data_IF_709551278583
#
_entry.id   IF_709551278583
#
_cell.length_a   1.000
_cell.length_b   1.000
_cell.length_c   1.000
_cell.angle_alpha   90.00
_cell.angle_beta   90.00
_cell.angle_gamma   90.00
#
_symmetry.space_group_name_H-M   'P 1'
#
loop_
_entity.id
_entity.type
_entity.pdbx_description
1 polymer ?
#
# COMPACT_ATOMS: atom_id res chain seq x y z
N UNK A 1 0.14 -16.95 -20.56
CA UNK A 1 0.96 -16.32 -19.26
C UNK A 1 1.60 -17.43 -19.24
N UNK A 2 2.91 -17.08 -18.95
CA UNK A 2 4.25 -17.96 -18.00
C UNK A 2 3.81 -18.66 -17.01
N UNK A 3 3.39 -17.93 -15.96
CA UNK A 3 2.81 -18.03 -14.93
C UNK A 3 1.71 -18.73 -14.59
N UNK A 4 1.15 -19.47 -13.65
CA UNK A 4 -0.61 -19.47 -13.23
C UNK A 4 -0.96 -19.05 -11.92
N UNK A 5 -1.71 -18.41 -12.48
CA UNK A 5 -2.41 -17.21 -11.66
C UNK A 5 -3.84 -18.14 -11.12
N UNK A 6 -4.09 -18.88 -11.49
CA UNK A 6 -5.56 -19.83 -11.48
C UNK A 6 -5.23 -20.74 -9.93
N UNK A 7 -4.08 -21.41 -10.33
CA UNK A 7 -3.65 -21.96 -9.41
C UNK A 7 -4.40 -22.07 -7.74
N UNK A 8 -5.23 -22.81 -7.18
CA UNK A 8 -5.91 -22.73 -6.08
C UNK A 8 -4.69 -23.17 -4.93
N UNK A 9 -4.31 -22.87 -4.63
CA UNK A 9 -3.03 -22.35 -3.25
C UNK A 9 -4.21 -22.79 -1.72
N UNK A 10 -3.97 -23.76 -0.80
CA UNK A 10 -4.50 -23.81 0.40
C UNK A 10 -3.70 -23.11 1.26
N UNK A 11 -4.37 -22.54 1.77
CA UNK A 11 -4.24 -21.32 2.96
C UNK A 11 -4.23 -21.26 4.37
N UNK A 12 -5.20 -22.11 4.20
CA UNK A 12 -5.91 -22.56 5.35
C UNK A 12 -4.80 -23.31 6.87
N UNK A 13 -4.88 -23.48 7.98
CA UNK A 13 -3.88 -24.10 8.99
C UNK A 13 -2.60 -23.74 8.52
N UNK A 14 -2.21 -22.92 7.64
CA UNK A 14 -0.66 -22.47 7.78
C UNK A 14 -0.60 -21.16 8.60
N UNK A 15 -1.50 -20.35 9.15
CA UNK A 15 -1.22 -18.81 10.38
C UNK A 15 -1.29 -18.13 9.46
N UNK A 16 -2.00 -18.29 8.21
CA UNK A 16 -2.41 -16.73 7.76
C UNK A 16 -3.20 -15.72 8.09
N UNK A 17 -2.69 -14.24 8.75
CA UNK A 17 -3.67 -13.51 9.40
C UNK A 17 -4.77 -13.43 8.28
N UNK A 18 -4.95 -13.62 7.10
CA UNK A 18 -6.07 -13.34 5.96
C UNK A 18 -7.10 -14.81 6.16
N UNK A 19 -6.36 -15.79 6.38
CA UNK A 19 -7.24 -16.99 5.85
C UNK A 19 -7.63 -17.47 7.53
N UNK A 20 -6.75 -17.82 8.52
CA UNK A 20 -6.76 -18.69 9.13
C UNK A 20 -7.60 -17.22 11.02
N UNK A 21 -7.77 -15.79 10.31
CA UNK A 21 -8.64 -15.17 11.46
C UNK A 21 -10.04 -15.46 11.67
N UNK A 22 -10.66 -15.72 10.73
CA UNK A 22 -11.88 -16.46 10.84
C UNK A 22 -11.85 -18.42 11.50
N UNK A 23 -12.60 -18.36 12.31
CA UNK A 23 -12.60 -19.61 12.92
C UNK A 23 -13.52 -20.65 12.29
N UNK A 24 -14.73 -19.81 11.10
CA UNK A 24 -15.37 -20.81 10.47
C UNK A 24 -14.84 -21.21 9.03
N UNK A 25 -14.62 -22.37 8.97
CA UNK A 25 -14.01 -22.62 7.66
C UNK A 25 -14.54 -22.04 6.14
N UNK A 26 -16.00 -22.41 6.21
CA UNK A 26 -15.99 -21.71 4.87
C UNK A 26 -16.50 -19.70 4.49
N UNK A 27 -15.63 -19.12 5.19
CA UNK A 27 -15.66 -17.78 5.32
C UNK A 27 -14.52 -17.72 4.54
N UNK A 28 -14.83 -16.73 2.75
CA UNK A 28 -13.97 -16.85 2.18
C UNK A 28 -13.35 -15.11 2.62
N UNK A 29 -12.51 -15.07 2.36
CA UNK A 29 -11.35 -13.81 3.06
C UNK A 29 -11.06 -12.61 1.83
N UNK A 30 -11.72 -11.19 1.27
CA UNK A 30 -11.13 -10.81 0.64
C UNK A 30 -10.64 -9.61 1.09
N UNK A 31 -10.49 -9.51 2.39
CA UNK A 31 -10.38 -8.12 3.04
C UNK A 31 -8.26 -7.72 3.04
N UNK A 32 -7.55 -8.75 3.52
CA UNK A 32 -6.07 -8.46 3.56
C UNK A 32 -5.27 -8.00 2.54
N UNK A 33 -5.03 -7.30 2.03
CA UNK A 33 -4.25 -6.46 1.41
C UNK A 33 -2.90 -7.42 1.31
N UNK A 34 -2.79 -9.01 1.38
CA UNK A 34 -1.92 -9.58 0.41
C UNK A 34 -2.79 -10.53 -0.81
N UNK A 35 -1.84 -11.77 -1.28
CA UNK A 35 -2.02 -12.02 -2.61
C UNK A 35 -2.11 -13.48 -2.27
N UNK A 36 -3.43 -14.20 -3.08
CA UNK A 36 -3.06 -15.56 -2.79
C UNK A 36 -2.38 -16.41 -3.94
N UNK A 37 -1.69 -15.76 -4.67
CA UNK A 37 -0.52 -16.43 -5.47
C UNK A 37 0.44 -16.70 -4.83
N UNK A 38 1.26 -17.57 -5.45
CA UNK A 38 2.57 -18.13 -4.89
C UNK A 38 3.53 -16.56 -5.80
N UNK A 39 4.73 -16.14 -4.66
CA UNK A 39 5.63 -15.06 -5.22
C UNK A 39 6.32 -15.17 -6.40
N UNK A 40 6.98 -14.68 -6.74
CA UNK A 40 8.17 -15.03 -8.49
C UNK A 40 8.69 -16.00 -8.06
N UNK A 41 9.28 -17.10 -9.01
CA UNK A 41 10.08 -18.13 -8.61
C UNK A 41 11.50 -18.18 -8.34
N UNK A 42 12.15 -16.67 -8.83
CA UNK A 42 13.67 -17.15 -8.33
C UNK A 42 13.54 -16.32 -6.63
N UNK A 43 12.53 -15.60 -6.26
CA UNK A 43 12.11 -15.24 -4.77
C UNK A 43 12.21 -16.61 -4.19
N UNK A 44 11.26 -17.49 -4.53
CA UNK A 44 11.32 -19.24 -3.80
C UNK A 44 13.07 -19.86 -3.77
N UNK A 45 13.54 -19.71 -5.15
CA UNK A 45 14.74 -20.31 -5.24
C UNK A 45 16.00 -19.51 -4.21
N UNK A 46 15.98 -18.37 -4.34
CA UNK A 46 16.70 -17.44 -3.66
C UNK A 46 16.67 -18.09 -1.99
N UNK A 47 15.05 -18.07 -1.49
CA UNK A 47 14.85 -18.25 0.05
C UNK A 47 15.42 -19.68 0.27
N UNK A 48 15.38 -21.01 -0.64
CA UNK A 48 15.64 -22.05 -0.48
C UNK A 48 17.18 -22.03 -0.39
N UNK A 49 17.99 -21.45 -0.88
CA UNK A 49 19.29 -21.29 -1.10
C UNK A 49 20.15 -20.88 0.53
N UNK A 50 19.29 -19.79 1.06
CA UNK A 50 19.55 -19.21 2.42
C UNK A 50 19.08 -20.65 3.25
N UNK A 51 18.02 -21.07 3.18
CA UNK A 51 17.56 -22.15 3.86
C UNK A 51 18.82 -23.21 4.35
N UNK A 52 19.42 -23.88 2.74
CA UNK A 52 19.73 -24.35 2.89
C UNK A 52 21.56 -24.65 3.34
N UNK A 53 21.45 -23.08 3.48
CA UNK A 53 22.94 -22.48 3.90
C UNK A 53 22.96 -22.70 5.54
N UNK A 54 21.50 -22.98 6.23
CA UNK A 54 21.58 -23.61 7.51
C UNK A 54 21.82 -22.64 8.89
N UNK A 55 22.87 -21.42 8.59
CA UNK A 55 23.06 -20.65 9.21
C UNK A 55 22.37 -19.54 9.77
N UNK A 56 21.61 -19.11 10.68
CA UNK A 56 20.73 -17.69 10.64
C UNK A 56 21.34 -16.91 11.48
N UNK A 57 22.56 -16.36 11.69
CA UNK A 57 23.33 -15.22 12.45
C UNK A 57 23.29 -14.15 11.96
N UNK A 58 23.47 -13.14 12.89
CA UNK A 58 23.39 -11.39 12.30
C UNK A 58 24.41 -11.45 11.41
N UNK A 59 23.38 -10.84 10.07
CA UNK A 59 24.02 -10.25 8.58
C UNK A 59 23.57 -8.74 8.63
N UNK A 60 24.28 -8.38 7.19
CA UNK A 60 24.49 -6.91 7.27
C UNK A 60 23.35 -6.93 5.57
N UNK A 61 23.56 -5.78 5.36
CA UNK A 61 22.80 -5.40 4.18
C UNK A 61 23.81 -5.16 2.96
N UNK A 62 23.81 -6.38 2.54
CA UNK A 62 25.19 -6.54 1.02
C UNK A 62 24.90 -5.19 0.25
N UNK A 63 26.16 -4.79 -0.22
CA UNK A 63 25.75 -3.96 -1.81
C UNK A 63 25.06 -4.45 -3.02
N UNK A 64 24.33 -5.49 -3.19
CA UNK A 64 24.23 -6.24 -4.00
C UNK A 64 22.71 -5.56 -3.64
N UNK A 65 21.95 -5.65 -2.61
CA UNK A 65 20.67 -5.03 -2.01
C UNK A 65 20.30 -3.67 -2.28
N UNK A 66 21.48 -2.92 -2.13
CA UNK A 66 20.90 -1.70 -2.66
C UNK A 66 21.20 -1.49 -4.12
N UNK A 67 21.97 -1.93 -5.13
CA UNK A 67 22.31 -1.97 -6.57
C UNK A 67 21.05 -2.45 -6.82
N UNK A 68 20.12 -3.65 -6.44
CA UNK A 68 19.09 -3.75 -6.87
C UNK A 68 18.26 -3.21 -6.59
N UNK A 69 17.86 -2.08 -5.72
CA UNK A 69 16.98 -1.20 -5.25
C UNK A 69 17.25 -0.36 -6.68
N UNK A 70 19.02 0.57 -6.34
CA UNK A 70 18.87 1.89 -7.08
C UNK A 70 18.69 0.67 -8.90
N UNK A 71 19.03 0.43 -9.43
CA UNK A 71 18.86 -0.14 -10.53
C UNK A 71 17.09 -0.80 -11.07
N UNK A 72 16.71 -0.92 -10.20
CA UNK A 72 14.58 -1.20 -9.96
C UNK A 72 15.17 0.28 -10.71
N UNK A 73 14.63 0.63 -9.55
CA UNK A 73 13.87 2.39 -9.84
C UNK A 73 14.27 2.85 -10.75
N UNK A 74 15.79 2.94 -11.06
CA UNK A 74 16.07 3.86 -12.61
C UNK A 74 15.56 3.06 -13.18
N UNK A 75 15.74 1.60 -13.99
CA UNK A 75 14.94 0.91 -15.21
C UNK A 75 13.68 1.59 -15.15
N UNK A 76 13.17 1.23 -14.30
CA UNK A 76 11.06 1.03 -14.46
C UNK A 76 10.59 2.70 -14.19
N UNK A 77 11.12 3.03 -13.45
CA UNK A 77 11.02 4.73 -12.83
C UNK A 77 11.60 5.78 -13.33
N UNK A 78 12.91 5.91 -14.48
CA UNK A 78 13.61 6.95 -14.46
C UNK A 78 14.15 7.29 -13.57
N UNK A 79 13.96 7.08 -11.82
CA UNK A 79 14.39 7.86 -10.81
C UNK A 79 15.65 7.41 -10.32
N UNK A 80 16.65 8.00 -10.41
CA UNK A 80 17.87 7.66 -9.62
C UNK A 80 18.39 8.22 -8.52
N UNK A 81 18.74 7.62 -7.95
CA UNK A 81 19.19 7.45 -6.41
C UNK A 81 20.20 7.27 -6.11
N UNK A 82 20.91 7.44 -4.97
CA UNK A 82 22.19 7.33 -4.37
C UNK A 82 21.97 6.26 -3.24
N UNK A 83 22.52 5.09 -3.34
CA UNK A 83 22.97 4.35 -1.84
C UNK A 83 22.69 5.32 -0.95
N UNK A 84 23.48 5.83 -0.24
CA UNK A 84 23.29 6.55 0.96
C UNK A 84 21.95 6.82 1.39
N UNK A 85 21.22 7.33 0.44
CA UNK A 85 19.60 8.03 0.47
C UNK A 85 19.27 6.43 1.35
N UNK A 86 18.82 5.56 0.70
CA UNK A 86 18.45 4.69 1.22
C UNK A 86 18.67 3.97 2.83
N UNK A 87 17.75 3.84 3.65
CA UNK A 87 17.80 3.24 4.96
C UNK A 87 16.79 1.78 5.05
N UNK A 88 17.46 0.80 5.04
CA UNK A 88 16.93 -0.26 5.50
C UNK A 88 15.83 -0.58 6.64
N UNK A 89 14.43 -1.15 6.52
CA UNK A 89 13.68 -0.64 8.02
C UNK A 89 13.16 -1.92 7.44
N UNK A 90 12.23 -3.06 8.42
CA UNK A 90 11.36 -3.68 8.36
C UNK A 90 10.11 -3.79 7.81
N UNK A 91 9.58 -2.95 7.38
CA UNK A 91 8.46 -2.51 6.93
C UNK A 91 8.09 -1.02 6.72
N UNK A 92 6.91 -1.02 5.67
CA UNK A 92 6.43 0.48 5.38
C UNK A 92 5.95 1.21 6.69
N UNK A 93 5.16 0.49 7.42
CA UNK A 93 4.17 0.59 8.98
C UNK A 93 5.50 1.06 9.61
N UNK A 94 6.26 0.19 10.16
CA UNK A 94 7.46 0.53 11.24
C UNK A 94 7.79 1.96 10.93
N UNK A 95 8.13 2.01 9.24
CA UNK A 95 9.13 3.66 8.79
C UNK A 95 8.19 4.56 8.64
N UNK A 96 6.87 4.50 8.69
CA UNK A 96 5.97 5.50 9.49
C UNK A 96 5.70 6.15 10.35
N UNK A 97 5.98 5.34 11.39
CA UNK A 97 6.19 5.28 12.45
C UNK A 97 7.22 5.87 13.16
N UNK A 98 8.76 4.96 12.76
CA UNK A 98 9.87 5.94 12.40
C UNK A 98 10.20 7.26 12.29
N UNK A 99 9.81 7.82 11.25
CA UNK A 99 9.72 9.08 10.13
C UNK A 99 8.71 9.98 11.27
N UNK A 100 7.71 9.45 11.87
CA UNK A 100 7.00 10.40 12.19
C UNK A 100 7.46 10.88 13.66
N UNK A 101 7.99 9.90 14.41
CA UNK A 101 8.84 10.17 15.74
C UNK A 101 10.03 10.77 15.35
N UNK A 102 10.84 10.97 14.15
CA UNK A 102 11.86 11.27 13.97
C UNK A 102 11.54 12.69 13.55
N UNK A 103 10.74 13.03 13.25
CA UNK A 103 10.38 14.71 12.19
C UNK A 103 9.43 15.37 13.17
N UNK A 104 8.71 15.12 14.18
CA UNK A 104 7.68 16.03 14.65
C UNK A 104 7.54 15.50 16.21
N UNK A 105 7.02 16.54 17.44
CA UNK A 105 7.16 16.09 18.51
C UNK A 105 5.43 15.91 18.78
N UNK A 106 5.18 16.10 20.03
CA UNK A 106 4.02 15.10 20.55
C UNK A 106 3.13 16.42 20.37
N UNK A 107 1.85 16.84 20.33
CA UNK A 107 1.29 17.55 19.81
C UNK A 107 1.15 18.54 18.32
N UNK A 108 2.14 17.94 17.68
CA UNK A 108 2.23 18.41 16.22
C UNK A 108 1.17 17.88 15.28
N UNK A 109 0.91 18.14 14.23
CA UNK A 109 -0.06 17.83 13.27
C UNK A 109 0.17 17.45 12.39
N UNK A 110 -0.16 15.91 11.87
CA UNK A 110 0.28 14.75 10.93
C UNK A 110 -1.13 15.29 9.51
N UNK A 111 -0.75 15.95 8.57
CA UNK A 111 -2.43 15.67 7.58
C UNK A 111 -2.19 14.25 7.18
N UNK A 112 -3.39 14.12 6.30
CA UNK A 112 -3.60 12.51 5.81
C UNK A 112 -5.24 12.83 4.67
N UNK A 113 -4.97 12.01 3.81
CA UNK A 113 -5.91 12.67 2.62
C UNK A 113 -6.62 11.27 3.15
N UNK A 114 -8.25 11.61 3.68
CA UNK A 114 -9.30 10.56 3.41
C UNK A 114 -10.14 9.93 2.56
N UNK A 115 -10.90 9.18 2.49
CA UNK A 115 -10.16 7.59 2.94
C UNK A 115 -8.90 7.39 2.75
N UNK A 116 -8.08 7.05 3.65
CA UNK A 116 -6.79 6.92 3.53
C UNK A 116 -6.63 5.31 4.24
N UNK A 117 -5.24 4.85 3.99
CA UNK A 117 -4.69 3.38 4.74
C UNK A 117 -4.82 4.08 6.07
N UNK A 118 -5.56 2.83 7.03
CA UNK A 118 -5.89 3.07 8.41
C UNK A 118 -4.63 2.81 9.17
N UNK A 119 -3.31 2.12 9.21
CA UNK A 119 -2.20 2.54 9.67
C UNK A 119 -1.69 3.67 9.88
N UNK A 120 -1.89 4.67 9.15
CA UNK A 120 -1.46 6.40 9.27
C UNK A 120 -2.09 6.22 10.34
N UNK A 121 -3.14 6.67 10.48
CA UNK A 121 -4.03 7.26 12.50
C UNK A 121 -3.86 6.23 13.57
N UNK A 122 -2.94 5.16 13.21
CA UNK A 122 -2.59 4.52 14.60
C UNK A 122 -1.32 5.06 14.81
N UNK A 123 -0.24 5.42 13.51
CA UNK A 123 1.01 5.67 13.68
C UNK A 123 1.19 7.48 13.83
N UNK A 124 -0.06 7.70 13.74
CA UNK A 124 -0.24 9.42 13.81
C UNK A 124 -0.01 9.08 15.72
N UNK A 125 -1.24 8.61 16.14
CA UNK A 125 -1.74 8.44 17.20
C UNK A 125 -0.43 7.95 18.59
N UNK A 126 0.29 6.92 18.12
CA UNK A 126 0.84 6.23 19.18
C UNK A 126 2.56 7.09 18.94
N UNK A 127 2.53 8.35 18.14
CA UNK A 127 3.97 9.14 17.91
C UNK A 127 3.33 10.33 19.13
N UNK A 128 1.93 10.34 19.56
CA UNK A 128 1.50 11.73 20.57
C UNK A 128 1.34 12.64 19.58
N UNK A 129 1.01 12.37 17.98
CA UNK A 129 0.02 13.60 16.83
C UNK A 129 -1.21 13.80 16.59
N UNK A 130 -1.49 14.42 16.71
CA UNK A 130 -2.72 14.96 16.09
C UNK A 130 -3.21 14.82 14.58
N UNK A 131 -3.80 13.92 14.38
CA UNK A 131 -4.43 13.84 12.89
C UNK A 131 -5.16 14.71 12.45
N UNK A 132 -4.56 15.60 11.18
CA UNK A 132 -5.46 16.60 10.35
C UNK A 132 -6.05 15.77 9.09
N UNK A 133 -7.56 15.84 8.68
CA UNK A 133 -8.05 14.92 7.42
C UNK A 133 -7.60 16.32 6.66
N UNK A 134 -7.82 15.88 5.28
CA UNK A 134 -7.82 16.84 3.42
C UNK A 134 -8.78 15.64 3.30
N UNK A 135 -9.86 15.88 3.36
CA UNK A 135 -10.99 14.85 2.69
C UNK A 135 -11.10 14.89 1.11
N UNK A 136 -10.76 13.85 0.65
CA UNK A 136 -10.39 13.35 -1.26
C UNK A 136 -12.23 13.79 -1.40
N UNK A 137 -12.59 14.35 -2.36
CA UNK A 137 -13.81 15.12 -2.90
C UNK A 137 -14.18 13.76 -3.90
N UNK A 138 -15.23 12.87 -3.92
CA UNK A 138 -16.00 11.81 -4.30
C UNK A 138 -16.62 12.66 -5.50
N UNK A 139 -16.17 11.98 -6.57
CA UNK A 139 -17.24 13.23 -7.60
C UNK A 139 -17.07 12.05 -9.15
N UNK A 140 -18.33 11.54 -10.23
CA UNK A 140 -18.17 11.05 -11.09
C UNK A 140 -17.16 9.51 -10.76
N UNK A 141 -17.90 8.59 -9.25
CA UNK A 141 -17.17 7.19 -9.25
C UNK A 141 -15.59 7.21 -9.11
N UNK A 142 -14.83 8.45 -8.23
CA UNK A 142 -13.36 8.74 -8.63
C UNK A 142 -12.83 10.30 -7.58
N UNK A 143 -12.33 9.81 -6.95
CA UNK A 143 -11.56 10.92 -6.07
C UNK A 143 -10.58 12.13 -6.26
N UNK A 144 -10.79 13.05 -5.94
CA UNK A 144 -10.23 14.41 -6.26
C UNK A 144 -9.13 14.92 -5.22
N UNK A 145 -8.32 15.95 -5.17
CA UNK A 145 -7.99 16.44 -4.03
C UNK A 145 -8.74 17.67 -3.96
N UNK A 146 -8.99 18.25 -3.26
CA UNK A 146 -9.35 19.42 -2.21
C UNK A 146 -8.10 20.44 -2.28
N UNK A 147 -7.58 20.87 -3.14
CA UNK A 147 -6.36 21.68 -2.80
C UNK A 147 -6.44 23.20 -2.19
N UNK A 148 -7.83 23.39 -2.40
CA UNK A 148 -8.08 24.91 -1.55
C UNK A 148 -8.15 24.43 0.08
N UNK A 149 -9.03 23.77 0.91
CA UNK A 149 -8.63 22.70 1.97
C UNK A 149 -7.26 22.82 2.31
N UNK A 150 -6.33 21.46 1.12
CA UNK A 150 -5.47 21.27 1.60
C UNK A 150 -4.34 23.21 1.86
N UNK A 151 -4.47 23.58 0.90
CA UNK A 151 -3.41 24.73 1.14
C UNK A 151 -3.79 25.43 2.69
N UNK A 152 -5.26 25.41 2.63
CA UNK A 152 -5.65 26.34 3.88
C UNK A 152 -5.36 25.51 5.34
N UNK A 153 -5.40 23.98 5.47
CA UNK A 153 -4.81 23.34 6.67
C UNK A 153 -3.03 23.38 6.71
N UNK A 154 -2.65 23.48 5.76
CA UNK A 154 -1.18 23.05 5.83
C UNK A 154 -0.78 24.32 6.57
N UNK A 155 -1.15 25.81 6.13
CA UNK A 155 -0.71 26.82 6.60
C UNK A 155 -1.02 27.16 7.87
N UNK A 156 -1.80 26.27 9.03
CA UNK A 156 -1.78 25.89 10.34
C UNK A 156 -0.19 25.37 10.84
N UNK A 157 0.72 26.51 11.61
CA UNK A 157 2.13 25.72 11.77
C UNK A 157 2.11 25.14 12.90
N UNK A 158 1.08 24.14 13.06
CA UNK A 158 0.88 22.73 14.12
C UNK A 158 1.42 21.42 13.06
N UNK A 159 0.97 22.02 11.55
CA UNK A 159 0.64 20.67 10.79
C UNK A 159 2.41 20.62 10.05
N UNK A 160 3.21 19.67 10.66
CA UNK A 160 4.46 19.46 9.95
C UNK A 160 4.65 18.53 9.06
N UNK A 161 3.78 17.63 8.78
CA UNK A 161 3.56 16.42 7.71
C UNK A 161 2.62 16.12 7.73
N UNK A 162 2.76 15.86 5.39
CA UNK A 162 1.84 15.25 4.41
C UNK A 162 2.27 13.76 4.44
N UNK A 163 1.21 12.71 5.23
CA UNK A 163 1.49 11.13 4.87
C UNK A 163 0.70 11.21 3.30
N UNK A 164 1.54 11.13 2.20
CA UNK A 164 1.26 10.83 0.86
C UNK A 164 1.16 9.17 1.04
N UNK A 165 -0.53 8.80 0.47
CA UNK A 165 -0.57 7.40 0.26
C UNK A 165 -0.24 7.43 -1.90
N UNK A 166 0.91 7.31 -2.44
CA UNK A 166 0.66 7.08 -4.30
C UNK A 166 1.43 5.93 -4.72
N UNK A 167 0.76 4.93 -5.16
CA UNK A 167 -1.16 4.90 -5.43
C UNK A 167 -1.96 4.88 -4.14
N UNK A 168 -2.56 5.44 -4.18
CA UNK A 168 -3.62 5.80 -2.98
C UNK A 168 -4.67 4.19 -2.71
N UNK A 169 -4.59 3.97 -1.71
CA UNK A 169 -5.44 2.99 -1.11
C UNK A 169 -5.89 3.91 0.11
N UNK A 170 -7.74 3.81 -0.03
CA UNK A 170 -8.24 1.98 -0.41
C UNK A 170 -8.81 3.13 -2.18
N UNK A 171 -8.81 4.42 -2.64
CA UNK A 171 -9.22 5.40 -3.50
C UNK A 171 -8.99 4.31 -4.95
N UNK A 172 -8.09 3.05 -4.68
CA UNK A 172 -7.22 3.24 -6.57
C UNK A 172 -7.02 3.94 -7.61
N UNK A 173 -6.63 5.19 -6.76
CA UNK A 173 -5.89 6.20 -7.45
C UNK A 173 -4.65 6.37 -7.72
N UNK A 174 -3.45 6.83 -9.04
CA UNK A 174 -2.31 6.66 -9.15
C UNK A 174 -2.68 8.27 -9.36
N UNK A 175 -1.65 9.37 -8.39
CA UNK A 175 -1.83 11.05 -8.91
C UNK A 175 -1.01 11.35 -9.71
N UNK A 176 -1.71 12.14 -10.60
CA UNK A 176 -0.61 12.63 -11.98
C UNK A 176 0.57 13.54 -11.51
N UNK A 177 1.20 13.53 -12.05
CA UNK A 177 2.55 14.44 -11.91
C UNK A 177 2.33 16.02 -11.56
N UNK A 178 1.08 16.47 -12.24
CA UNK A 178 0.78 17.81 -12.17
C UNK A 178 -0.07 17.58 -10.36
N UNK A 179 -0.97 16.62 -10.38
CA UNK A 179 -1.55 16.64 -8.91
C UNK A 179 -0.34 16.98 -7.87
N UNK A 180 0.73 15.72 -8.06
CA UNK A 180 1.64 15.70 -7.11
C UNK A 180 2.43 16.97 -7.17
N UNK A 181 2.74 17.41 -8.21
CA UNK A 181 3.69 18.85 -7.96
C UNK A 181 2.59 19.98 -7.19
N UNK A 182 1.14 20.08 -7.45
CA UNK A 182 0.57 20.72 -6.89
C UNK A 182 0.71 20.50 -4.97
N UNK A 183 0.32 19.75 -4.62
CA UNK A 183 0.78 19.06 -3.37
C UNK A 183 2.15 19.62 -2.58
N UNK A 184 3.09 19.20 -3.51
CA UNK A 184 4.41 19.42 -3.31
C UNK A 184 4.63 20.95 -2.89
N UNK A 185 3.92 21.81 -3.74
CA UNK A 185 4.34 23.26 -4.23
C UNK A 185 3.47 23.91 -2.81
N UNK A 186 2.53 23.07 -2.58
CA UNK A 186 1.52 23.95 -1.25
C UNK A 186 2.69 23.59 0.20
N UNK A 187 2.87 22.54 0.26
CA UNK A 187 3.20 21.92 1.36
C UNK A 187 5.44 22.79 1.30
N UNK A 188 6.01 22.88 0.53
CA UNK A 188 6.70 23.21 0.44
C UNK A 188 6.64 25.03 1.14
N UNK A 189 5.68 25.64 0.60
CA UNK A 189 4.94 27.45 0.98
C UNK A 189 4.83 27.26 2.58
N UNK A 190 4.34 26.39 3.08
CA UNK A 190 4.23 25.92 4.54
C UNK A 190 4.98 25.55 5.20
N UNK A 191 5.59 24.82 4.67
CA UNK A 191 7.21 24.32 5.75
C UNK A 191 6.14 22.95 6.59
N UNK A 192 5.35 22.45 5.46
CA UNK A 192 5.47 20.82 5.38
C UNK A 192 5.81 19.77 4.86
N UNK A 193 6.51 18.90 5.40
CA UNK A 193 7.31 17.91 4.92
C UNK A 193 6.59 17.08 4.50
N UNK A 194 7.18 16.02 3.38
CA UNK A 194 6.14 14.98 2.67
C UNK A 194 6.47 14.09 2.99
N UNK A 195 5.57 13.04 3.40
CA UNK A 195 6.08 11.51 3.61
C UNK A 195 5.53 10.78 2.99
N UNK A 196 6.06 10.22 1.49
CA UNK A 196 5.41 9.49 0.67
C UNK A 196 5.09 8.19 0.91
N UNK A 197 4.03 7.34 1.18
CA UNK A 197 3.97 5.85 0.67
C UNK A 197 4.03 5.34 -0.15
N UNK A 198 4.82 4.77 -0.56
CA UNK A 198 4.67 4.54 -2.59
C UNK A 198 4.75 3.18 -2.61
N UNK A 199 4.57 2.01 -1.37
CA UNK A 199 4.30 0.62 -1.74
C UNK A 199 4.05 -0.12 -2.60
N UNK A 200 2.94 0.49 -3.19
CA UNK A 200 2.36 0.11 -4.41
C UNK A 200 2.75 0.61 -6.17
N UNK A 201 3.82 1.48 -5.87
CA UNK A 201 4.38 2.10 -7.32
C UNK A 201 4.23 1.14 -8.17
N UNK A 202 4.38 -0.19 -8.08
CA UNK A 202 4.39 -0.98 -8.89
C UNK A 202 3.64 -1.62 -10.00
N UNK A 203 1.97 -1.61 -8.85
CA UNK A 203 1.04 -1.99 -9.44
C UNK A 203 0.00 -0.89 -9.74
N UNK A 204 0.47 -0.73 -11.04
CA UNK A 204 -0.01 0.66 -11.70
C UNK A 204 -0.39 -0.50 -13.24
N UNK A 205 -1.86 0.12 -13.80
CA UNK A 205 -2.43 -0.48 -14.73
C UNK A 205 -1.89 0.32 -15.97
N UNK A 206 -2.53 -0.16 -16.91
CA UNK A 206 -2.15 0.57 -18.29
C UNK A 206 -2.95 1.96 -18.66
N UNK A 207 -2.59 2.50 -19.30
CA UNK A 207 -2.76 4.51 -19.44
C UNK A 207 -3.14 4.99 -18.10
N UNK A 208 -2.26 4.41 -16.63
CA UNK A 208 -1.56 5.39 -15.54
C UNK A 208 -0.21 5.06 -15.23
N UNK A 209 0.38 6.11 -15.10
CA UNK A 209 1.65 6.06 -15.07
C UNK A 209 1.91 6.67 -13.79
N UNK A 210 2.53 6.35 -12.76
CA UNK A 210 3.65 6.32 -11.63
C UNK A 210 4.62 7.24 -11.38
N UNK A 211 4.44 7.96 -10.83
CA UNK A 211 5.86 9.17 -10.67
C UNK A 211 6.08 9.65 -8.95
N UNK A 212 7.07 8.95 -8.82
CA UNK A 212 7.67 8.79 -7.64
C UNK A 212 8.03 10.50 -7.27
N UNK A 213 7.72 10.60 -6.05
CA UNK A 213 7.15 12.13 -5.51
C UNK A 213 8.79 12.43 -5.58
N UNK A 214 9.64 11.87 -5.17
CA UNK A 214 11.29 13.09 -5.33
C UNK A 214 11.42 12.89 -5.79
N UNK A 215 11.27 12.43 -7.33
CA UNK A 215 11.70 12.63 -8.48
C UNK A 215 11.41 13.69 -8.93
N UNK A 216 10.64 14.69 -8.99
CA UNK A 216 9.67 15.82 -9.46
C UNK A 216 10.77 16.78 -9.87
N UNK A 217 11.24 17.33 -8.54
CA UNK A 217 12.22 18.78 -8.83
C UNK A 217 13.25 18.27 -7.62
N UNK A 218 14.25 18.96 -7.18
CA UNK A 218 15.54 18.62 -6.00
C UNK A 218 14.49 19.63 -4.75
N UNK A 219 13.91 20.37 -4.72
CA UNK A 219 12.93 20.61 -3.81
C UNK A 219 12.31 19.90 -3.10
N UNK A 220 11.29 18.99 -3.63
CA UNK A 220 11.08 17.73 -3.36
C UNK A 220 11.71 16.97 -2.62
N UNK A 221 12.79 16.66 -3.81
CA UNK A 221 13.71 15.65 -2.99
C UNK A 221 13.95 15.83 -1.80
N UNK A 222 14.56 17.37 -1.44
CA UNK A 222 14.65 17.64 -0.08
C UNK A 222 13.90 17.45 0.77
N UNK A 223 12.64 17.95 0.25
CA UNK A 223 11.44 18.31 1.45
C UNK A 223 10.52 16.50 1.39
N UNK A 224 11.20 15.63 1.29
CA UNK A 224 11.06 14.46 1.48
C UNK A 224 11.45 13.05 1.76
N UNK A 225 10.63 12.19 2.50
CA UNK A 225 10.78 10.61 2.25
C UNK A 225 9.83 9.59 1.65
N UNK A 226 11.02 8.77 1.16
CA UNK A 226 9.45 7.78 0.39
C UNK A 226 9.75 6.63 0.90
N UNK A 227 8.83 6.12 0.86
CA UNK A 227 8.29 4.49 1.42
C UNK A 227 8.20 3.79 0.10
N UNK A 228 9.32 2.26 -0.11
CA UNK A 228 9.11 1.48 -0.93
C UNK A 228 9.41 -0.15 -0.52
N UNK A 229 8.68 -0.73 -1.13
CA UNK A 229 8.83 -2.22 -0.76
C UNK A 229 8.21 -3.61 -1.70
N UNK A 230 8.82 -4.62 -1.86
CA UNK A 230 8.65 -5.18 -2.60
C UNK A 230 7.59 -5.79 -2.37
N UNK A 231 7.05 -5.94 -0.83
CA UNK A 231 5.93 -6.42 -0.37
C UNK A 231 4.70 -7.16 -0.75
N UNK A 232 4.30 -5.70 -1.32
CA UNK A 232 2.81 -5.32 -2.16
C UNK A 232 2.88 -6.04 -3.55
N UNK A 233 3.67 -5.79 -4.34
CA UNK A 233 4.15 -6.01 -5.89
C UNK A 233 4.07 -7.92 -5.76
N UNK A 234 5.61 -8.34 -4.91
CA UNK A 234 5.76 -9.76 -5.05
C UNK A 234 5.41 -10.57 -4.00
N UNK A 235 4.23 -10.05 -3.22
CA UNK A 235 3.38 -10.74 -1.82
C UNK A 235 4.47 -11.24 -1.07
N UNK A 236 5.42 -10.49 -0.39
CA UNK A 236 6.24 -10.87 0.69
C UNK A 236 6.00 -9.81 2.06
N UNK A 237 5.24 -9.56 2.32
CA UNK A 237 4.46 -8.76 3.61
C UNK A 237 4.89 -9.61 5.01
N UNK A 238 4.54 -10.94 4.73
CA UNK A 238 6.00 -11.85 5.93
C UNK A 238 7.46 -11.83 6.23
N UNK A 239 7.90 -11.14 4.81
CA UNK A 239 9.29 -11.14 4.92
C UNK A 239 9.75 -10.03 5.69
N UNK A 240 9.05 -9.10 6.04
CA UNK A 240 9.26 -7.77 6.87
C UNK A 240 10.07 -7.01 5.90
N UNK A 241 10.60 -6.36 5.28
CA UNK A 241 11.54 -5.73 4.15
C UNK A 241 10.93 -4.31 3.54
N UNK A 242 11.35 -3.06 3.98
CA UNK A 242 11.23 -2.10 3.11
C UNK A 242 12.70 -1.50 3.11
N UNK A 243 12.22 0.09 2.42
CA UNK A 243 13.44 0.85 2.37
C UNK A 243 12.81 2.21 2.87
N UNK A 244 13.35 3.04 3.57
CA UNK A 244 13.23 4.70 3.54
C UNK A 244 14.12 5.75 2.88
N UNK A 245 13.58 6.11 2.02
CA UNK A 245 14.65 7.31 0.88
C UNK A 245 14.42 8.24 1.14
N UNK A 246 15.60 9.07 1.38
CA UNK A 246 15.97 10.03 1.93
C UNK A 246 16.96 10.95 1.19
N UNK A 247 16.89 11.89 0.67
CA UNK A 247 18.18 12.69 0.14
C UNK A 247 18.62 13.34 0.84
N UNK A 248 18.00 13.78 2.20
CA UNK A 248 18.52 14.85 3.27
C UNK A 248 19.55 14.01 4.26
N UNK A 249 20.53 14.88 4.30
CA UNK A 249 21.48 13.74 5.42
C UNK A 249 21.24 13.83 6.95
N UNK A 250 20.58 15.03 7.29
CA UNK A 250 20.43 15.22 8.80
C UNK A 250 18.56 14.52 9.21
N UNK A 251 17.85 14.32 8.00
CA UNK A 251 16.60 13.71 7.81
C UNK A 251 16.95 12.18 8.37
N UNK A 252 17.91 11.56 7.22
CA UNK A 252 18.25 10.40 7.76
C UNK A 252 19.39 9.96 8.80
N UNK A 253 19.99 10.97 9.50
CA UNK A 253 20.39 11.05 11.15
C UNK A 253 19.37 10.75 11.98
N UNK A 254 18.55 11.30 11.70
CA UNK A 254 17.25 11.47 12.62
C UNK A 254 16.36 10.30 12.55
N UNK A 255 15.75 9.78 11.49
CA UNK A 255 15.18 8.44 11.28
C UNK A 255 16.45 7.31 11.80
N UNK A 256 17.17 7.45 11.62
CA UNK A 256 17.99 5.94 11.94
C UNK A 256 18.41 5.94 13.50
N UNK A 257 18.21 7.62 13.90
CA UNK A 257 18.05 7.68 15.87
C UNK A 257 16.92 7.21 16.14
N UNK A 258 15.62 7.47 15.62
CA UNK A 258 14.28 7.44 16.04
C UNK A 258 14.24 5.33 15.85
N UNK A 259 14.82 4.90 14.28
CA UNK A 259 14.67 3.24 14.57
C UNK A 259 15.37 2.38 15.85
N UNK A 260 16.54 3.16 16.11
CA UNK A 260 17.30 2.94 17.07
C UNK A 260 17.57 2.97 18.29
N UNK A 261 16.03 3.78 18.53
CA UNK A 261 15.56 3.85 19.68
C UNK A 261 14.68 2.72 20.24
N UNK A 262 14.37 2.38 19.26
CA UNK A 262 13.87 0.59 20.25
C UNK A 262 15.05 -0.45 20.08
N UNK A 263 15.80 -0.72 19.55
CA UNK A 263 16.54 -1.36 19.07
C UNK A 263 16.35 -2.31 18.10
N UNK A 264 15.37 -2.24 17.18
CA UNK A 264 14.88 -2.66 15.97
C UNK A 264 15.81 -2.39 14.68
N UNK A 265 17.28 -2.56 14.83
CA UNK A 265 18.27 -2.16 13.95
C UNK A 265 18.75 -3.59 12.81
N UNK A 266 18.08 -4.49 13.20
CA UNK A 266 18.52 -5.80 13.24
C UNK A 266 17.85 -6.55 11.69
N UNK A 267 18.87 -7.06 10.40
CA UNK A 267 18.02 -7.38 9.40
C UNK A 267 18.08 -8.64 9.18
N UNK A 268 16.75 -8.83 8.73
CA UNK A 268 15.71 -10.09 8.60
C UNK A 268 16.69 -10.94 6.66
N UNK A 269 17.52 -11.36 7.14
CA UNK A 269 18.37 -12.78 6.22
C UNK A 269 17.31 -12.79 4.71
N UNK A 270 16.19 -13.60 5.17
CA UNK A 270 14.94 -13.86 4.12
C UNK A 270 14.62 -12.68 3.27
N UNK A 271 14.20 -11.17 4.22
CA UNK A 271 13.93 -9.99 3.26
C UNK A 271 14.72 -9.65 2.35
N UNK A 272 15.97 -9.58 2.70
CA UNK A 272 17.10 -9.36 2.16
C UNK A 272 17.48 -9.85 0.67
N UNK A 273 17.51 -11.37 0.73
CA UNK A 273 17.38 -12.20 -0.66
C UNK A 273 16.40 -12.08 -1.55
N UNK A 274 15.05 -12.27 -0.55
CA UNK A 274 13.76 -11.52 -1.89
C UNK A 274 13.67 -10.59 -2.25
N UNK A 275 14.15 -9.74 -1.90
CA UNK A 275 14.54 -8.45 -2.58
C UNK A 275 15.04 -8.13 -3.71
N UNK A 276 16.16 -8.93 -3.41
CA UNK A 276 17.12 -8.90 -4.54
C UNK A 276 17.06 -9.71 -5.71
N UNK A 277 16.19 -10.79 -5.23
CA UNK A 277 15.50 -12.00 -6.22
C UNK A 277 14.65 -11.47 -7.27
N UNK A 278 13.54 -10.60 -6.15
CA UNK A 278 12.17 -9.98 -6.65
C UNK A 278 12.86 -9.06 -7.82
N UNK A 279 13.41 -8.11 -7.56
CA UNK A 279 14.07 -7.42 -8.28
C UNK A 279 15.03 -6.82 -9.64
N UNK A 280 15.69 -8.28 -9.62
CA UNK A 280 16.62 -8.57 -10.32
C UNK A 280 16.35 -9.20 -11.56
N UNK A 281 15.36 -10.58 -10.84
CA UNK A 281 14.85 -11.44 -11.52
C UNK A 281 13.06 -11.42 -11.54
N UNK A 282 12.64 -10.31 -10.96
CA UNK A 282 11.15 -11.39 -10.91
C UNK A 282 9.95 -10.12 -11.86
N UNK A 283 10.43 -9.48 -12.58
CA UNK A 283 10.05 -8.46 -13.77
C UNK A 283 8.83 -8.97 -14.39
N UNK A 284 9.29 -9.78 -15.24
CA UNK A 284 8.40 -10.66 -16.02
C UNK A 284 7.30 -11.46 -15.25
N UNK A 285 7.27 -12.03 -13.92
CA UNK A 285 5.93 -12.43 -13.29
C UNK A 285 5.26 -11.36 -13.05
N UNK A 286 5.88 -9.70 -12.69
CA UNK A 286 5.41 -9.14 -11.71
C UNK A 286 4.21 -8.49 -13.38
N UNK A 287 5.34 -8.42 -14.59
CA UNK A 287 4.05 -8.13 -15.60
C UNK A 287 2.90 -8.81 -15.69
N UNK A 288 2.71 -9.97 -15.75
CA UNK A 288 1.94 -11.12 -15.84
C UNK A 288 0.86 -10.99 -14.86
N UNK A 289 1.41 -10.47 -13.57
CA UNK A 289 0.33 -10.31 -12.35
C UNK A 289 -0.12 -9.22 -12.65
N UNK A 290 0.01 -8.12 -13.49
CA UNK A 290 -0.43 -7.10 -13.30
C UNK A 290 -1.83 -7.25 -14.47
N UNK A 291 -1.43 -7.89 -15.62
CA UNK A 291 -1.87 -8.46 -16.64
C UNK A 291 -3.65 -8.77 -16.02
N UNK A 292 -3.13 -10.06 -15.24
CA UNK A 292 -3.86 -11.12 -14.11
C UNK A 292 -4.74 -9.87 -13.43
N UNK A 293 -4.18 -9.35 -12.63
CA UNK A 293 -5.02 -8.73 -12.01
C UNK A 293 -5.93 -7.69 -12.24
N UNK A 294 -5.51 -6.69 -13.56
CA UNK A 294 -6.85 -6.05 -14.38
C UNK A 294 -7.15 -6.66 -14.69
N UNK A 295 -7.40 -7.98 -14.99
CA UNK A 295 -8.50 -9.12 -15.73
C UNK A 295 -9.17 -9.04 -14.78
N UNK A 296 -8.83 -9.32 -13.51
CA UNK A 296 -9.76 -9.69 -12.38
C UNK A 296 -10.73 -8.54 -12.24
N UNK A 297 -10.11 -6.99 -12.00
CA UNK A 297 -11.14 -5.85 -12.28
C UNK A 297 -12.00 -5.72 -13.21
N UNK A 298 -11.35 -6.14 -14.53
CA UNK A 298 -12.87 -5.44 -15.23
C UNK A 298 -13.59 -6.81 -15.37
N UNK A 299 -13.33 -8.17 -15.31
CA UNK A 299 -14.90 -8.84 -14.54
C UNK A 299 -15.22 -8.83 -13.18
N UNK A 300 -14.61 -8.08 -11.97
CA UNK A 300 -15.24 -7.35 -11.22
C UNK A 300 -16.47 -6.43 -11.47
N UNK A 301 -15.79 -5.31 -12.16
CA UNK A 301 -16.68 -4.68 -12.73
C UNK A 301 -17.78 -5.05 -13.93
N UNK A 302 -17.80 -5.47 -15.03
CA UNK A 302 -18.87 -5.78 -15.45
C UNK A 302 -19.85 -6.91 -14.70
N UNK A 303 -19.46 -7.54 -13.75
CA UNK A 303 -20.59 -8.42 -12.80
C UNK A 303 -20.63 -7.13 -12.23
N UNK A 304 -20.47 -6.37 -11.84
CA UNK A 304 -21.42 -5.06 -11.20
C UNK A 304 -22.48 -4.43 -11.85
N UNK A 305 -21.68 -4.44 -13.26
CA UNK A 305 -22.74 -3.19 -14.11
C UNK A 305 -24.06 -4.24 -14.48
N UNK A 306 -23.46 -5.71 -15.05
CA UNK A 306 -24.63 -6.20 -15.21
C UNK A 306 -25.43 -6.79 -13.95
N UNK A 307 -25.22 -7.08 -12.84
CA UNK A 307 -25.89 -7.69 -11.76
C UNK A 307 -26.07 -6.92 -10.08
N UNK A 308 -25.22 -5.81 -10.72
CA UNK A 308 -25.35 -4.94 -8.83
C UNK A 308 -24.90 -3.38 -9.55
N UNK A 309 -26.09 -2.95 -10.26
CA UNK A 309 -25.69 -1.38 -10.96
C UNK A 309 -25.72 -0.66 -9.94
N UNK A 310 -26.53 -0.76 -9.05
CA UNK A 310 -26.66 0.59 -7.96
C UNK A 310 -25.69 0.40 -7.03
N UNK A 311 -24.59 -0.08 -6.97
CA UNK A 311 -23.09 0.00 -6.05
C UNK A 311 -22.24 0.24 -7.16
N UNK A 312 -21.70 1.10 -7.70
CA UNK A 312 -20.41 1.55 -8.09
C UNK A 312 -19.58 1.31 -7.44
N UNK A 313 -18.29 0.72 -8.73
CA UNK A 313 -17.18 0.55 -8.54
C UNK A 313 -16.47 1.27 -9.04
N UNK A 314 -15.28 1.75 -7.92
CA UNK A 314 -14.58 2.76 -8.17
C UNK A 314 -13.36 2.73 -9.35
N UNK A 315 -13.08 3.28 -10.57
CA UNK A 315 -12.06 2.95 -10.85
C UNK A 315 -10.58 2.76 -10.81
N UNK A 316 -10.12 1.40 -10.96
CA UNK A 316 -8.71 1.24 -10.31
C UNK A 316 -7.77 1.27 -11.08
N UNK A 317 -6.97 2.66 -11.03
CA UNK A 317 -5.67 2.90 -11.51
C UNK A 317 -4.41 2.11 -11.38
N UNK A 318 -4.36 1.36 -9.78
CA UNK A 318 -3.18 1.01 -9.54
C UNK A 318 -3.88 -0.08 -7.68
N UNK A 319 -3.24 0.03 -7.51
CA UNK A 319 -3.30 -1.45 -6.50
C UNK A 319 -3.93 -2.63 -6.67
N UNK A 320 -4.69 -3.45 -5.87
CA UNK A 320 -5.42 -4.62 -6.56
C UNK A 320 -6.28 -5.10 -5.47
N UNK A 321 -7.04 -3.73 -4.56
CA UNK A 321 -7.96 -3.35 -3.89
C UNK A 321 -9.12 -2.22 -4.48
N UNK A 322 -10.16 -2.90 -4.47
CA UNK A 322 -11.27 -2.17 -5.24
C UNK A 322 -12.04 -1.74 -4.40
N UNK A 323 -12.73 -0.56 -4.80
CA UNK A 323 -13.31 0.38 -3.84
C UNK A 323 -14.74 0.66 -4.19
N UNK A 324 -16.00 0.15 -3.15
CA UNK A 324 -17.24 -0.04 -4.03
C UNK A 324 -18.17 0.98 -3.09
N UNK A 325 -19.32 1.54 -3.59
CA UNK A 325 -19.45 2.68 -3.19
C UNK A 325 -21.37 1.80 -2.59
N UNK A 326 -21.67 1.39 -1.71
CA UNK A 326 -22.81 1.03 -1.20
C UNK A 326 -23.45 1.60 -0.45
N UNK A 327 -23.17 3.13 -0.49
CA UNK A 327 -24.40 3.98 0.36
C UNK A 327 -25.52 4.20 0.08
N UNK A 328 -26.01 3.52 -1.53
CA UNK A 328 -27.73 3.48 -1.97
C UNK A 328 -28.40 2.22 -0.42
N UNK A 329 -27.35 2.24 0.03
CA UNK A 329 -28.00 0.78 1.58
C UNK A 329 -28.20 1.83 2.82
N UNK A 330 -27.97 3.05 2.80
CA UNK A 330 -28.40 3.61 4.27
C UNK A 330 -27.91 3.12 5.50
N UNK A 331 -27.03 2.23 5.14
CA UNK A 331 -26.05 1.56 6.01
C UNK A 331 -24.93 1.62 6.57
N UNK A 332 -24.25 1.49 7.75
CA UNK A 332 -22.88 1.79 7.74
C UNK A 332 -22.51 0.88 7.20
N UNK A 333 -20.88 0.73 7.34
CA UNK A 333 -20.53 -0.16 6.22
C UNK A 333 -19.69 -0.94 7.62
N UNK A 334 -19.94 -1.24 8.46
CA UNK A 334 -19.58 -2.30 9.37
C UNK A 334 -20.44 -3.15 9.67
N UNK A 335 -21.75 -2.62 9.16
CA UNK A 335 -23.32 -3.29 9.57
C UNK A 335 -23.25 -4.03 7.96
N UNK A 336 -23.33 -3.29 7.13
CA UNK A 336 -22.96 -4.10 5.63
C UNK A 336 -21.63 -4.87 5.46
N UNK A 337 -20.90 -5.49 6.24
CA UNK A 337 -20.01 -6.04 6.32
C UNK A 337 -20.25 -7.24 7.31
N UNK A 338 -20.55 -7.02 8.73
CA UNK A 338 -21.41 -7.93 9.10
C UNK A 338 -22.08 -8.60 8.94
N UNK A 339 -23.59 -7.91 7.82
CA UNK A 339 -24.02 -9.01 7.21
C UNK A 339 -23.83 -9.76 6.23
N UNK A 340 -22.20 -9.31 5.48
CA UNK A 340 -21.51 -9.96 4.40
C UNK A 340 -21.63 -11.48 4.88
N UNK A 341 -20.77 -11.21 6.10
CA UNK A 341 -19.92 -11.96 6.26
C UNK A 341 -20.82 -13.17 7.33
N UNK A 342 -22.04 -12.79 7.88
CA UNK A 342 -23.05 -13.66 8.81
C UNK A 342 -23.88 -14.49 7.79
N UNK A 343 -24.04 -13.64 6.13
CA UNK A 343 -25.02 -14.38 5.71
C UNK A 343 -24.64 -15.27 4.71
N UNK A 344 -23.19 -14.91 4.22
CA UNK A 344 -22.57 -15.04 2.95
C UNK A 344 -21.74 -15.45 3.37
N UNK A 345 -21.04 -15.60 4.60
CA UNK A 345 -19.83 -16.30 4.82
C UNK A 345 -18.20 -15.62 3.90
N UNK A 346 -18.53 -13.82 3.55
CA UNK A 346 -17.77 -13.28 2.49
C UNK A 346 -16.95 -12.26 3.78
N UNK A 347 -16.00 -12.06 3.58
CA UNK A 347 -15.17 -11.14 4.76
C UNK A 347 -14.41 -10.08 3.73
N UNK A 348 -15.07 -9.19 3.68
CA UNK A 348 -13.83 -7.40 2.92
C UNK A 348 -14.16 -6.36 4.12
N UNK A 349 -13.14 -5.53 3.55
CA UNK A 349 -13.08 -4.49 4.56
C UNK A 349 -14.03 -3.73 4.64
N UNK A 350 -14.74 -3.29 5.51
CA UNK A 350 -15.90 -1.55 6.15
C UNK A 350 -14.63 -0.43 5.59
N UNK A 351 -15.43 0.37 4.39
CA UNK A 351 -14.95 1.81 4.75
C UNK A 351 -14.63 2.88 5.82
N UNK A 352 -15.43 2.88 6.75
CA UNK A 352 -15.20 3.47 8.27
C UNK A 352 -13.36 3.14 8.46
N UNK A 353 -12.90 2.16 7.94
CA UNK A 353 -11.57 1.78 8.72
C UNK A 353 -10.72 2.58 7.88
N UNK A 354 -11.07 3.19 6.56
CA UNK A 354 -10.14 3.98 6.15
C UNK A 354 -10.53 5.96 6.56
N UNK A 355 -11.35 6.23 7.46
CA UNK A 355 -11.82 7.27 8.24
C UNK A 355 -13.36 7.62 7.62
N UNK A 356 -13.77 8.56 8.18
CA UNK A 356 -15.11 9.09 8.14
C UNK A 356 -15.51 9.13 6.72
N UNK A 357 -14.44 9.54 5.82
CA UNK A 357 -14.87 9.89 4.20
C UNK A 357 -15.04 8.33 3.39
N UNK A 358 -14.51 7.20 4.39
CA UNK A 358 -14.93 5.81 3.48
C UNK A 358 -16.01 5.28 3.92
N UNK A 359 -17.20 5.74 4.49
CA UNK A 359 -18.46 5.41 5.29
C UNK A 359 -19.55 5.48 4.13
N UNK A 360 -20.15 4.53 4.20
CA UNK A 360 -21.03 3.76 3.16
C UNK A 360 -20.33 3.16 1.89
N UNK A 361 -18.75 2.87 2.09
CA UNK A 361 -18.09 2.12 1.00
C UNK A 361 -17.70 0.92 1.79
N UNK A 362 -17.56 -0.13 0.93
CA UNK A 362 -16.32 -1.56 1.13
C UNK A 362 -15.37 -1.68 0.04
N UNK A 363 -14.28 -2.26 0.67
CA UNK A 363 -12.54 -2.69 0.12
C UNK A 363 -13.04 -4.20 -0.24
N UNK A 364 -12.78 -4.22 -1.51
CA UNK A 364 -12.32 -6.08 -2.31
C UNK A 364 -11.29 -6.03 -2.62
N UNK A 365 -10.55 -7.07 -1.91
CA UNK A 365 -8.89 -7.17 -2.44
C UNK A 365 -9.37 -8.42 -3.81
N UNK A 366 -9.05 -7.99 -4.74
CA UNK A 366 -8.83 -8.83 -6.03
C UNK A 366 -7.67 -9.74 -6.63
N UNK A 367 -6.82 -10.13 -5.63
CA UNK A 367 -5.06 -10.15 -6.07
C UNK A 367 -5.60 -12.33 -5.09
N UNK A 368 -6.30 -12.71 -6.13
CA UNK A 368 -6.66 -13.92 -5.84
C UNK A 368 -6.78 -14.84 -7.31
N UNK A 369 -6.84 -16.20 -7.26
CA UNK A 369 -7.37 -17.10 -8.44
C UNK A 369 -9.07 -16.63 -9.01
N UNK A 370 -9.04 -16.22 -10.39
CA UNK A 370 -10.46 -16.05 -10.87
C UNK A 370 -11.60 -16.88 -10.14
N UNK A 371 -11.57 -18.07 -9.99
CA UNK A 371 -12.38 -18.84 -9.18
C UNK A 371 -12.82 -18.50 -7.73
N UNK A 372 -12.03 -18.33 -7.01
CA UNK A 372 -11.99 -17.29 -6.03
C UNK A 372 -12.92 -16.35 -5.79
N UNK A 373 -12.21 -15.33 -7.21
CA UNK A 373 -13.26 -13.85 -7.28
C UNK A 373 -15.08 -14.18 -8.02
N UNK A 374 -14.90 -15.02 -8.75
CA UNK A 374 -16.24 -15.45 -9.04
C UNK A 374 -17.31 -15.53 -7.74
N UNK A 375 -16.73 -16.77 -7.10
CA UNK A 375 -17.33 -17.31 -5.93
C UNK A 375 -17.56 -16.05 -5.06
N UNK A 376 -16.72 -15.04 -4.43
CA UNK A 376 -16.44 -14.01 -3.45
C UNK A 376 -17.80 -12.77 -4.31
N UNK A 377 -18.13 -12.58 -5.71
CA UNK A 377 -18.94 -11.88 -6.05
C UNK A 377 -20.27 -12.45 -6.20
N UNK A 378 -20.54 -13.92 -6.82
CA UNK A 378 -22.04 -14.78 -6.58
C UNK A 378 -22.13 -14.37 -4.73
N UNK A 379 -21.18 -14.44 -3.93
CA UNK A 379 -21.93 -14.11 -1.96
C UNK A 379 -22.39 -13.07 -2.30
N UNK A 380 -21.39 -11.75 -2.72
CA UNK A 380 -22.08 -10.11 -2.59
C UNK A 380 -23.24 -10.29 -3.16
N UNK A 381 -23.74 -10.87 -4.36
CA UNK A 381 -24.98 -10.71 -5.32
C UNK A 381 -25.97 -11.27 -4.54
N UNK A 382 -26.06 -12.32 -4.11
CA UNK A 382 -27.14 -12.97 -2.73
C UNK A 382 -26.85 -11.89 -1.12
N UNK A 383 -26.07 -11.42 -0.83
CA UNK A 383 -26.80 -10.79 -0.01
C UNK A 383 -26.72 -9.19 -0.26
N UNK A 384 -26.95 -8.90 -0.98
CA UNK A 384 -26.99 -7.53 -1.57
C UNK A 384 -28.04 -7.38 -2.54
N UNK A 385 -28.91 -8.08 -2.61
CA UNK A 385 -30.44 -8.45 -3.09
C UNK A 385 -31.30 -9.19 -2.50
#
# INVERSE_FOLDING_TARGET
MKYNFDEIIPRRGTNSYKWDSAEDADVLPMWVADMDFRTAPPVVEALKKRVEHGIFGYVRVPDAYYEAVLNWFARRHAWRMEKEWIIYTTGVVPAISAVIKALTLPGDKVMVQTPVYNCFFSSIRNNGCEMIANPLVYRNRGYQIDFDDLERKASDPKVKLLLLCNPHNPAGRVWSKQELRRIGEICIRNNVFVVADEIHCELVFLGHEYTPFASISEEFLLNSVTFVSPSKAFNLAGLQIANIISADADVRVRINKAINMNEVCDVNPFGVEALIAAYNEGEEWLEELKIYLFANYIYLKGYFETYLPEFPVMMLEGTYLVWVDCSVLHQASEEIVKDLLKKEKLWVNEGSLYGEAGEGFIRINIACPRQRLIDGLNRLKRALK
#
